data_IF_024003509659
#
_entry.id   IF_024003509659
#
_cell.length_a   1.000
_cell.length_b   1.000
_cell.length_c   1.000
_cell.angle_alpha   90.00
_cell.angle_beta   90.00
_cell.angle_gamma   90.00
#
_symmetry.space_group_name_H-M   'P 1'
#
loop_
_entity.id
_entity.type
_entity.pdbx_description
1 polymer ?
#
# COMPACT_ATOMS: atom_id res chain seq x y z
N UNK A 1 16.53 16.24 -5.70
CA UNK A 1 17.36 15.74 -5.26
C UNK A 1 18.03 15.29 -3.86
N UNK A 2 17.09 16.48 -3.03
CA UNK A 2 17.40 16.24 -1.37
C UNK A 2 16.79 14.82 -1.02
N UNK A 3 15.37 14.93 -1.30
CA UNK A 3 14.56 13.75 -0.94
C UNK A 3 15.41 12.51 -1.30
N UNK A 4 15.81 12.23 -3.22
CA UNK A 4 16.44 11.24 -3.59
C UNK A 4 17.28 10.63 -2.33
N UNK A 5 18.39 11.58 -2.32
CA UNK A 5 19.19 11.43 -1.11
C UNK A 5 19.39 10.85 0.26
N UNK A 6 17.92 11.69 1.11
CA UNK A 6 17.66 10.71 1.92
C UNK A 6 17.08 9.64 2.08
N UNK A 7 16.27 9.52 1.23
CA UNK A 7 15.65 8.15 0.38
C UNK A 7 16.54 6.80 0.46
N UNK A 8 17.86 7.14 -0.69
CA UNK A 8 18.76 6.31 -0.97
C UNK A 8 19.70 6.15 0.38
N UNK A 9 19.48 7.13 1.54
CA UNK A 9 20.19 6.88 2.82
C UNK A 9 19.32 5.46 3.74
N UNK A 10 18.02 6.30 3.48
CA UNK A 10 17.52 4.97 4.52
C UNK A 10 17.59 3.58 3.69
N UNK A 11 17.26 3.39 2.43
CA UNK A 11 17.28 1.99 1.66
C UNK A 11 18.67 1.64 2.16
N UNK A 12 19.68 2.17 1.91
CA UNK A 12 21.08 1.89 2.33
C UNK A 12 21.43 0.78 3.66
N UNK A 13 20.73 1.68 4.76
CA UNK A 13 20.42 1.42 5.77
C UNK A 13 19.75 0.25 6.10
N UNK A 14 18.61 -0.23 5.74
CA UNK A 14 17.82 -1.12 5.64
C UNK A 14 18.77 -2.47 5.29
N UNK A 15 19.36 -2.20 4.02
CA UNK A 15 20.11 -3.14 3.37
C UNK A 15 20.90 -3.84 3.74
N UNK A 16 21.86 -2.80 5.01
CA UNK A 16 22.97 -3.06 5.45
C UNK A 16 22.75 -3.75 7.27
N UNK A 17 21.15 -3.22 7.52
CA UNK A 17 20.97 -4.08 8.73
C UNK A 17 20.18 -5.78 8.90
N UNK A 18 19.81 -5.82 7.29
CA UNK A 18 19.36 -6.82 6.48
C UNK A 18 19.22 -6.93 4.98
N UNK A 19 19.76 -7.72 4.26
CA UNK A 19 20.05 -7.34 2.88
C UNK A 19 18.52 -8.21 2.02
N UNK A 20 18.16 -9.05 2.94
CA UNK A 20 16.85 -9.74 2.05
C UNK A 20 15.32 -9.16 2.51
N UNK A 21 15.72 -7.99 3.25
CA UNK A 21 14.48 -7.35 3.57
C UNK A 21 13.42 -6.54 2.98
N UNK A 22 12.20 -6.64 2.48
CA UNK A 22 11.77 -5.85 1.16
C UNK A 22 11.41 -4.66 2.11
N UNK A 23 11.64 -3.87 0.92
CA UNK A 23 11.41 -2.32 1.35
C UNK A 23 10.60 -1.29 0.74
N UNK A 24 9.75 -0.93 0.86
CA UNK A 24 8.26 -0.52 0.74
C UNK A 24 8.48 1.18 0.76
N UNK A 25 8.40 1.66 -0.58
CA UNK A 25 8.08 2.97 -0.69
C UNK A 25 6.58 3.45 -1.13
N UNK A 26 6.55 4.06 0.19
CA UNK A 26 4.89 4.70 0.40
C UNK A 26 4.23 6.09 0.09
N UNK A 27 3.52 5.99 -1.01
CA UNK A 27 3.28 7.21 -1.37
C UNK A 27 1.54 7.50 -1.33
N UNK A 28 1.16 8.88 -0.86
CA UNK A 28 -0.15 9.09 -0.40
C UNK A 28 -1.07 9.57 -1.62
N UNK A 29 -1.18 9.06 -2.56
CA UNK A 29 -1.64 8.95 -4.06
C UNK A 29 -2.24 7.93 -4.99
N UNK A 30 -2.87 7.44 -4.14
CA UNK A 30 -3.80 5.76 -4.26
C UNK A 30 -4.35 5.91 -5.49
N UNK A 31 -5.30 7.16 -5.94
CA UNK A 31 -6.14 7.41 -6.93
C UNK A 31 -5.78 8.50 -8.02
N UNK A 32 -4.58 9.03 -7.47
CA UNK A 32 -4.08 9.96 -8.81
C UNK A 32 -2.74 9.58 -9.34
N UNK A 33 -3.32 9.05 -10.48
CA UNK A 33 -2.32 7.73 -11.21
C UNK A 33 -1.19 8.13 -11.64
N UNK A 34 -1.00 9.79 -12.49
CA UNK A 34 -0.42 10.59 -13.17
C UNK A 34 0.82 11.12 -12.23
N UNK A 35 0.19 11.48 -10.92
CA UNK A 35 1.34 12.03 -10.58
C UNK A 35 2.08 10.92 -9.30
N UNK A 36 1.46 9.83 -9.10
CA UNK A 36 1.74 8.78 -8.84
C UNK A 36 3.25 8.56 -9.78
N UNK A 37 2.97 8.03 -10.59
CA UNK A 37 3.78 7.76 -11.99
C UNK A 37 4.74 8.36 -11.99
N UNK A 38 4.34 10.05 -12.36
CA UNK A 38 5.67 10.95 -11.87
C UNK A 38 6.43 11.02 -10.84
N UNK A 39 5.77 10.63 -9.79
CA UNK A 39 6.73 10.62 -8.28
C UNK A 39 7.83 9.25 -8.70
N UNK A 40 7.54 8.30 -9.00
CA UNK A 40 7.99 7.20 -8.69
C UNK A 40 9.28 7.01 -9.90
N UNK A 41 8.71 7.40 -11.46
CA UNK A 41 9.81 7.64 -12.43
C UNK A 41 10.61 8.72 -12.00
N UNK A 42 10.18 9.92 -11.26
CA UNK A 42 11.92 10.74 -10.65
C UNK A 42 12.51 10.18 -9.69
N UNK A 43 12.10 9.42 -8.58
CA UNK A 43 12.99 8.45 -7.96
C UNK A 43 13.14 7.37 -8.33
N UNK A 44 13.33 6.23 -9.09
CA UNK A 44 13.58 5.25 -9.75
C UNK A 44 15.09 5.86 -10.37
N UNK A 45 14.84 6.82 -11.75
CA UNK A 45 15.65 7.93 -11.83
C UNK A 45 16.51 8.64 -11.65
N UNK A 46 16.52 8.86 -10.15
CA UNK A 46 17.55 9.07 -8.93
C UNK A 46 18.59 7.98 -8.42
N UNK A 47 18.05 6.80 -8.56
CA UNK A 47 18.35 5.47 -8.49
C UNK A 47 18.19 5.00 -6.67
N UNK A 48 16.68 5.81 -6.30
CA UNK A 48 16.23 4.78 -4.82
C UNK A 48 15.78 3.66 -5.54
N UNK A 49 16.31 2.53 -4.73
CA UNK A 49 16.00 1.44 -5.21
C UNK A 49 15.13 1.02 -3.82
N UNK A 50 13.92 0.00 -4.42
CA UNK A 50 12.89 -0.45 -3.64
C UNK A 50 12.26 -1.34 -3.87
N UNK A 51 11.14 -2.51 -2.96
CA UNK A 51 10.99 -3.88 -3.64
C UNK A 51 9.76 -3.18 -3.93
N UNK A 52 8.85 -2.85 -2.75
CA UNK A 52 7.59 -2.50 -3.23
C UNK A 52 7.15 -1.23 -3.23
N UNK A 53 5.99 -0.72 -4.19
CA UNK A 53 5.06 0.65 -3.82
C UNK A 53 3.54 0.29 -2.86
N UNK A 54 3.94 1.26 -2.20
CA UNK A 54 2.90 1.39 -1.30
C UNK A 54 2.13 2.53 -1.10
N UNK A 55 0.57 2.32 -1.29
CA UNK A 55 -0.48 3.65 -1.64
C UNK A 55 -0.85 3.95 -0.32
N UNK A 56 -1.22 5.40 0.20
CA UNK A 56 -2.46 5.69 0.92
C UNK A 56 -3.86 5.55 -0.36
N UNK A 57 -5.24 4.93 0.22
CA UNK A 57 -6.16 5.29 -0.11
C UNK A 57 -7.25 5.44 0.51
N UNK A 58 -7.50 7.22 1.00
CA UNK A 58 -8.59 7.69 0.86
C UNK A 58 -9.86 8.03 0.27
N UNK A 59 -10.98 7.46 0.60
CA UNK A 59 -12.09 7.80 -1.07
C UNK A 59 -11.73 9.49 -1.06
N UNK A 60 -12.03 10.15 0.45
CA UNK A 60 -12.37 11.61 0.53
C UNK A 60 -11.28 12.45 -0.51
N UNK A 61 -10.06 12.07 -0.39
CA UNK A 61 -8.85 12.77 -1.28
C UNK A 61 -8.24 11.94 -2.51
N UNK A 62 -8.86 10.58 -2.51
CA UNK A 62 -7.87 9.78 -3.52
C UNK A 62 -9.05 8.96 -4.64
N UNK A 63 -10.23 9.61 -4.67
CA UNK A 63 -11.32 9.15 -5.84
C UNK A 63 -11.99 7.93 -5.25
N UNK A 64 -12.55 6.89 -6.44
CA UNK A 64 -12.92 6.11 -6.30
C UNK A 64 -12.29 4.60 -6.10
N UNK A 65 -12.71 3.44 -5.62
CA UNK A 65 -11.95 1.92 -5.91
C UNK A 65 -11.36 2.02 -7.27
N UNK A 66 -12.14 2.44 -7.93
CA UNK A 66 -12.04 1.88 -9.62
C UNK A 66 -10.10 3.05 -9.92
N UNK A 67 -10.45 4.33 -9.41
CA UNK A 67 -9.13 5.15 -9.59
C UNK A 67 -8.16 4.52 -8.80
N UNK A 68 -8.48 3.66 -7.68
CA UNK A 68 -7.25 3.15 -7.38
C UNK A 68 -6.92 1.84 -7.71
N UNK A 69 -7.81 1.17 -8.25
CA UNK A 69 -7.74 -0.05 -9.01
C UNK A 69 -6.48 0.00 -10.19
N UNK A 70 -7.28 1.54 -11.33
CA UNK A 70 -6.05 1.35 -12.18
C UNK A 70 -4.57 2.36 -11.93
N UNK A 71 -4.46 2.97 -10.69
CA UNK A 71 -2.79 3.50 -10.12
C UNK A 71 -2.41 2.04 -10.04
N UNK A 72 -3.11 1.13 -8.93
CA UNK A 72 -2.56 -0.04 -9.23
C UNK A 72 -1.92 -0.55 -10.04
N UNK A 73 -2.34 -0.78 -11.05
CA UNK A 73 -2.32 -2.08 -12.17
C UNK A 73 -1.53 -0.89 -13.23
N UNK A 74 -0.93 0.15 -13.20
CA UNK A 74 -0.12 1.20 -13.84
C UNK A 74 0.61 1.16 -13.46
N UNK A 75 1.04 1.31 -11.86
CA UNK A 75 2.49 0.85 -11.08
C UNK A 75 2.97 -0.26 -11.42
N UNK A 76 2.25 -1.30 -11.31
CA UNK A 76 2.99 -2.62 -11.14
C UNK A 76 2.83 -2.86 -12.43
N UNK A 77 2.39 -2.92 -13.53
CA UNK A 77 3.10 -2.97 -15.51
C UNK A 77 4.21 -1.82 -15.57
N UNK A 78 3.96 -1.01 -15.17
CA UNK A 78 5.29 0.01 -15.92
C UNK A 78 6.47 0.01 -14.85
N UNK A 79 6.44 -0.24 -13.38
CA UNK A 79 7.82 -0.43 -12.23
C UNK A 79 8.22 -1.81 -12.11
N UNK A 80 7.16 -3.03 -12.64
CA UNK A 80 7.35 -4.15 -12.45
C UNK A 80 7.27 -4.31 -10.87
N UNK A 81 6.59 -3.56 -10.03
CA UNK A 81 6.95 -3.77 -8.37
C UNK A 81 5.86 -4.49 -8.02
N UNK A 82 6.13 -4.92 -6.71
CA UNK A 82 4.95 -5.56 -5.98
C UNK A 82 4.48 -4.12 -5.39
N UNK A 83 2.79 -4.30 -5.12
CA UNK A 83 2.03 -3.43 -4.70
C UNK A 83 1.36 -3.98 -3.22
N UNK A 84 1.38 -2.46 -2.27
CA UNK A 84 0.16 -2.92 -1.27
C UNK A 84 0.15 -1.55 -0.84
N UNK A 85 -1.47 -1.54 -0.30
CA UNK A 85 -2.32 -0.57 0.02
C UNK A 85 -2.06 0.07 1.44
N UNK A 86 -0.61 0.25 1.83
CA UNK A 86 -0.02 0.65 3.25
C UNK A 86 -0.79 1.68 4.07
N UNK A 87 -2.20 2.48 3.56
CA UNK A 87 -2.79 3.08 4.35
C UNK A 87 -4.20 2.79 3.88
N UNK A 88 -5.56 2.33 4.63
CA UNK A 88 -6.97 2.44 3.72
C UNK A 88 -7.78 2.39 5.12
N UNK A 89 -8.98 3.25 5.03
CA UNK A 89 -10.16 3.07 6.04
C UNK A 89 -11.21 2.52 5.92
N UNK A 90 -11.74 2.52 4.41
CA UNK A 90 -12.99 2.36 3.80
C UNK A 90 -12.72 1.25 3.24
N UNK A 91 -13.86 0.72 2.48
CA UNK A 91 -14.01 -0.54 1.56
C UNK A 91 -12.97 -1.56 1.88
N UNK A 92 -13.30 -2.21 3.01
CA UNK A 92 -12.33 -3.13 3.63
C UNK A 92 -11.90 -4.14 2.27
N UNK A 93 -13.56 -5.18 2.18
CA UNK A 93 -13.12 -6.22 1.48
C UNK A 93 -13.03 -5.80 -0.19
N UNK A 94 -13.46 -4.56 -0.12
CA UNK A 94 -13.49 -4.36 -1.95
C UNK A 94 -11.64 -3.56 -2.25
N UNK A 95 -10.59 -3.32 -1.01
CA UNK A 95 -9.39 -3.00 -1.35
C UNK A 95 -9.01 -4.10 -1.55
N UNK A 96 -9.10 -5.26 -0.61
CA UNK A 96 -8.45 -6.60 -0.73
C UNK A 96 -8.63 -7.28 -1.79
N UNK A 97 -10.05 -7.13 -2.49
CA UNK A 97 -10.10 -7.83 -3.46
C UNK A 97 -9.14 -7.49 -4.60
N UNK A 98 -9.17 -5.88 -4.58
CA UNK A 98 -8.42 -4.75 -5.72
C UNK A 98 -6.74 -5.00 -6.05
N UNK A 99 -6.34 -5.58 -4.60
CA UNK A 99 -5.05 -6.08 -5.05
C UNK A 99 -4.49 -7.30 -5.01
N UNK A 100 -5.05 -8.38 -4.80
CA UNK A 100 -5.20 -9.25 -4.82
C UNK A 100 -5.66 -9.83 -6.40
N UNK A 101 -5.88 -9.03 -6.91
CA UNK A 101 -6.29 -9.38 -8.45
C UNK A 101 -5.46 -8.81 -9.80
N UNK A 102 -4.74 -7.99 -9.13
CA UNK A 102 -3.05 -7.36 -9.74
C UNK A 102 -2.46 -9.18 -10.61
N UNK A 103 -2.17 -8.92 -11.39
CA UNK A 103 -1.41 -9.74 -12.06
C UNK A 103 -0.30 -10.02 -11.78
N UNK A 104 0.04 -11.78 -12.08
CA UNK A 104 1.56 -11.96 -11.33
C UNK A 104 1.51 -11.70 -9.89
N UNK A 105 0.28 -11.89 -9.41
CA UNK A 105 0.42 -11.77 -7.60
C UNK A 105 1.13 -10.63 -6.76
N UNK A 106 1.45 -9.43 -7.93
CA UNK A 106 2.25 -8.76 -7.63
C UNK A 106 1.26 -8.17 -6.24
N UNK A 107 0.33 -8.46 -5.63
CA UNK A 107 -0.67 -7.85 -4.74
C UNK A 107 -0.10 -8.47 -3.29
N UNK A 108 0.18 -7.40 -2.32
CA UNK A 108 1.08 -7.76 -1.02
C UNK A 108 0.02 -7.72 -0.06
N UNK A 109 -1.48 -7.32 -0.25
CA UNK A 109 -2.26 -6.79 0.69
C UNK A 109 -2.48 -5.34 0.98
N UNK A 110 -3.38 -5.27 2.04
CA UNK A 110 -3.50 -3.85 2.50
C UNK A 110 -3.82 -3.83 3.84
N UNK A 111 -3.62 -2.49 4.80
CA UNK A 111 -3.16 -2.29 6.48
C UNK A 111 -4.17 -1.18 6.15
N UNK A 112 -4.94 -1.78 7.43
CA UNK A 112 -5.97 -0.40 7.90
C UNK A 112 -5.24 0.45 8.50
N UNK A 113 -5.61 1.81 8.53
CA UNK A 113 -5.14 2.77 9.20
C UNK A 113 -5.63 3.21 10.66
N UNK A 114 -4.98 3.21 11.72
CA UNK A 114 -4.95 3.41 13.13
C UNK A 114 -6.52 2.02 13.56
N UNK A 115 -6.35 1.42 13.91
CA UNK A 115 -7.53 -0.02 14.15
C UNK A 115 -7.60 0.44 15.85
N UNK A 116 -7.19 0.91 16.20
CA UNK A 116 -7.75 0.69 17.75
C UNK A 116 -8.26 2.43 17.86
N UNK A 117 -7.88 3.24 17.41
CA UNK A 117 -8.67 4.55 17.97
C UNK A 117 -9.35 5.62 16.73
N UNK A 118 -9.48 5.33 15.97
CA UNK A 118 -10.29 6.58 15.38
C UNK A 118 -11.26 5.91 14.53
N UNK A 119 -12.24 6.82 13.55
CA UNK A 119 -13.43 6.59 13.31
C UNK A 119 -13.58 5.71 12.43
N UNK A 120 -12.57 4.93 11.81
CA UNK A 120 -13.05 3.58 11.29
C UNK A 120 -12.39 2.07 12.57
N UNK A 121 -12.74 2.17 13.71
CA UNK A 121 -11.81 1.45 14.70
C UNK A 121 -12.06 -0.07 14.37
N UNK A 122 -11.03 -0.92 15.14
CA UNK A 122 -11.70 -2.38 14.86
C UNK A 122 -11.85 -2.71 16.20
N UNK A 123 -11.55 -2.23 17.23
CA UNK A 123 -11.71 -2.22 19.08
C UNK A 123 -11.98 -0.81 19.16
N UNK A 124 -12.90 -1.87 20.64
CA UNK A 124 -13.38 -0.90 21.46
C UNK A 124 -12.36 -0.18 22.36
N UNK A 125 -13.04 1.02 23.23
CA UNK A 125 -12.16 1.89 24.33
C UNK A 125 -11.46 0.84 25.67
N UNK A 126 -11.59 -0.44 25.78
CA UNK A 126 -11.53 -1.66 26.41
C UNK A 126 -10.58 -2.43 25.91
N UNK A 127 -10.48 -2.58 24.24
CA UNK A 127 -9.45 -3.46 23.46
C UNK A 127 -9.87 -4.81 23.39
N UNK A 128 -11.11 -4.55 23.23
CA UNK A 128 -12.19 -6.01 22.86
C UNK A 128 -12.49 -5.43 20.82
N UNK A 129 -12.27 -6.71 20.79
CA UNK A 129 -12.55 -6.63 19.19
C UNK A 129 -13.77 -6.20 18.47
N UNK A 130 -14.25 -5.72 17.76
CA UNK A 130 -15.50 -4.92 17.20
C UNK A 130 -15.91 -6.27 16.34
N UNK A 131 -17.18 -6.76 15.92
CA UNK A 131 -17.75 -7.30 14.75
C UNK A 131 -17.76 -6.77 13.42
N UNK A 132 -16.53 -5.78 13.50
CA UNK A 132 -15.70 -5.27 11.94
C UNK A 132 -14.58 -6.19 10.94
N UNK A 133 -14.16 -6.36 12.72
CA UNK A 133 -13.06 -7.40 12.50
C UNK A 133 -13.08 -8.57 11.72
N UNK A 134 -14.49 -9.27 11.95
CA UNK A 134 -14.39 -10.62 11.41
C UNK A 134 -14.44 -11.09 9.64
N UNK A 135 -14.14 -9.38 8.96
CA UNK A 135 -14.40 -9.39 8.00
C UNK A 135 -12.90 -9.87 7.47
N UNK A 136 -11.99 -9.78 8.03
CA UNK A 136 -10.56 -10.19 7.94
C UNK A 136 -10.45 -11.77 8.06
N UNK A 137 -11.34 -12.64 8.84
CA UNK A 137 -11.41 -13.95 8.89
C UNK A 137 -12.10 -14.85 6.84
N UNK A 138 -12.91 -13.87 6.67
CA UNK A 138 -13.36 -14.30 5.47
C UNK A 138 -11.97 -14.13 3.96
N UNK A 139 -11.44 -12.86 4.22
CA UNK A 139 -10.36 -12.43 3.70
C UNK A 139 -9.00 -13.49 3.80
N UNK A 140 -8.92 -13.82 4.49
CA UNK A 140 -7.63 -14.62 5.25
C UNK A 140 -7.78 -16.28 4.24
N UNK A 141 -9.41 -16.70 4.75
CA UNK A 141 -9.79 -17.75 4.12
C UNK A 141 -10.02 -17.68 2.65
N UNK A 142 -9.94 -16.83 2.25
CA UNK A 142 -9.99 -16.27 0.24
C UNK A 142 -8.52 -16.04 -0.29
N UNK A 143 -7.54 -15.68 0.54
CA UNK A 143 -6.22 -15.45 -0.04
C UNK A 143 -4.99 -15.95 0.59
N UNK A 144 -4.76 -16.32 1.43
CA UNK A 144 -4.25 -16.71 2.10
C UNK A 144 -4.29 -18.13 2.67
N UNK A 145 -3.69 -19.27 1.83
CA UNK A 145 -3.74 -20.40 1.50
C UNK A 145 -2.26 -21.51 1.77
#
# INVERSE_FOLDING_TARGET
>A
DQLASLLKAGVAACREADPMMPVMMHLALGGQTEEAVFWFDNMLARGVDFDIIGLSYYPRWHGTPEDLSRTMHTLAERFGKDINVAEYSAFKKEIHDLVFSLPGERGQGACIWEPLNTWRRLFDDKGNALDEIRIYDSLAARYLR
#
